data_IF_478474378012
#
_entry.id   IF_478474378012
#
_cell.length_a   1.000
_cell.length_b   1.000
_cell.length_c   1.000
_cell.angle_alpha   90.00
_cell.angle_beta   90.00
_cell.angle_gamma   90.00
#
_symmetry.space_group_name_H-M   'P 1'
#
loop_
_entity.id
_entity.type
_entity.pdbx_description
1 polymer ?
#
# COMPACT_ATOMS: atom_id res chain seq x y z
N UNK A 1 -3.24 12.38 -2.27
CA UNK A 1 -3.94 13.05 -1.32
C UNK A 1 -3.80 12.82 0.45
N UNK A 2 -3.49 13.59 0.92
CA UNK A 2 -3.44 14.02 2.26
C UNK A 2 -4.91 14.34 3.06
N UNK A 3 -5.01 13.60 3.51
CA UNK A 3 -6.23 14.36 4.53
C UNK A 3 -6.07 14.32 6.29
N UNK A 4 -6.18 15.79 6.49
CA UNK A 4 -5.75 16.19 8.09
C UNK A 4 -7.44 15.84 8.88
N UNK A 5 -7.29 16.12 9.98
CA UNK A 5 -8.26 16.97 10.84
C UNK A 5 -9.42 17.74 10.19
N UNK A 6 -8.86 19.47 9.67
CA UNK A 6 -9.00 20.11 9.40
C UNK A 6 -8.76 20.15 7.85
N UNK A 7 -8.74 19.63 7.55
CA UNK A 7 -7.84 19.96 5.87
C UNK A 7 -7.78 18.78 4.96
N UNK A 8 -7.49 19.04 3.77
CA UNK A 8 -7.26 17.97 2.68
C UNK A 8 -6.52 18.74 1.43
N UNK A 9 -5.30 17.89 1.59
CA UNK A 9 -4.18 18.77 0.66
C UNK A 9 -4.26 17.89 -0.38
N UNK A 10 -4.33 18.05 -1.82
CA UNK A 10 -4.22 17.24 -3.08
C UNK A 10 -2.27 17.92 -4.19
N UNK A 11 -1.39 16.91 -4.39
CA UNK A 11 -0.21 17.08 -4.59
C UNK A 11 -0.20 16.02 -5.88
N UNK A 12 -0.37 17.02 -7.03
CA UNK A 12 0.48 16.38 -8.46
C UNK A 12 1.66 15.47 -8.07
N UNK A 13 1.83 14.23 -8.49
CA UNK A 13 3.27 13.76 -8.87
C UNK A 13 3.67 13.20 -10.34
N UNK A 14 4.84 13.83 -10.82
CA UNK A 14 4.79 13.50 -12.26
C UNK A 14 6.47 13.27 -12.39
N UNK A 15 6.92 11.89 -12.70
CA UNK A 15 8.25 11.57 -12.69
C UNK A 15 9.13 11.72 -11.59
N UNK A 16 8.43 11.78 -10.46
CA UNK A 16 9.10 12.73 -9.09
C UNK A 16 9.32 13.30 -8.64
N UNK A 17 9.09 14.19 -9.48
CA UNK A 17 8.72 15.69 -9.42
C UNK A 17 6.91 15.76 -8.99
N UNK A 18 7.08 17.18 -7.92
CA UNK A 18 5.66 17.32 -7.19
C UNK A 18 5.74 18.55 -8.37
N UNK A 19 4.28 18.42 -8.89
CA UNK A 19 3.69 19.51 -9.79
C UNK A 19 2.45 20.74 -8.83
N UNK A 20 1.52 20.96 -9.45
CA UNK A 20 0.64 21.59 -8.64
C UNK A 20 0.42 21.18 -7.17
N UNK A 21 -0.20 21.82 -5.95
CA UNK A 21 -0.54 21.41 -5.30
C UNK A 21 -1.80 22.51 -4.52
N UNK A 22 -2.71 21.97 -3.24
CA UNK A 22 -3.60 22.71 -3.57
C UNK A 22 -4.39 22.10 -2.03
N UNK A 23 -4.54 23.28 -1.18
CA UNK A 23 -4.77 23.20 0.14
C UNK A 23 -6.32 23.58 0.29
N UNK A 24 -7.08 22.67 0.96
CA UNK A 24 -8.94 22.81 1.33
C UNK A 24 -8.86 22.12 2.43
N UNK A 25 -10.42 23.36 2.62
CA UNK A 25 -10.92 23.11 4.17
C UNK A 25 -11.32 21.69 4.26
N UNK A 26 -11.62 20.43 3.49
CA UNK A 26 -12.17 18.87 3.26
C UNK A 26 -11.62 18.21 4.28
N UNK A 27 -11.39 18.91 5.60
CA UNK A 27 -11.03 17.60 6.96
C UNK A 27 -12.64 17.65 7.12
N UNK A 28 -12.42 15.87 7.77
CA UNK A 28 -13.51 15.29 8.34
C UNK A 28 -14.15 16.22 9.63
N UNK A 29 -13.11 16.67 10.34
CA UNK A 29 -13.06 17.74 11.70
C UNK A 29 -14.25 18.77 10.99
N UNK A 30 -13.68 19.56 10.38
CA UNK A 30 -14.02 20.90 9.99
C UNK A 30 -15.42 20.93 9.31
N UNK A 31 -15.43 19.62 8.24
CA UNK A 31 -16.90 19.53 7.64
C UNK A 31 -18.03 18.93 8.69
N UNK A 32 -17.42 18.36 10.45
CA UNK A 32 -18.66 18.15 11.09
C UNK A 32 -19.64 19.43 11.78
N UNK A 33 -18.61 20.25 11.50
CA UNK A 33 -19.40 21.45 11.78
C UNK A 33 -20.07 22.40 11.44
N UNK A 34 -20.27 21.77 9.94
CA UNK A 34 -21.04 22.69 8.92
C UNK A 34 -22.64 22.78 9.23
N UNK A 35 -23.33 23.87 9.01
CA UNK A 35 -24.52 23.89 9.70
C UNK A 35 -25.67 23.13 8.35
N UNK A 36 -26.75 22.55 8.91
CA UNK A 36 -27.67 22.13 7.61
C UNK A 36 -27.83 20.15 7.70
N UNK A 37 -26.93 19.74 8.86
CA UNK A 37 -26.80 19.02 8.94
C UNK A 37 -26.08 17.66 7.52
N UNK A 38 -26.35 16.76 6.91
CA UNK A 38 -26.01 15.63 6.14
C UNK A 38 -26.14 16.39 4.79
N UNK A 39 -27.21 17.31 4.61
CA UNK A 39 -27.07 17.85 3.17
C UNK A 39 -26.31 19.14 2.96
N UNK A 40 -26.04 19.89 4.30
CA UNK A 40 -25.03 21.00 4.39
C UNK A 40 -23.84 20.49 3.96
N UNK A 41 -23.14 19.52 4.79
CA UNK A 41 -21.95 18.97 4.61
C UNK A 41 -21.87 18.47 2.92
N UNK A 42 -22.67 18.00 2.43
CA UNK A 42 -22.82 17.34 0.80
C UNK A 42 -22.75 18.49 -0.01
N UNK A 43 -24.17 19.04 0.38
CA UNK A 43 -23.07 20.72 -0.72
C UNK A 43 -22.16 21.39 -0.38
N UNK A 44 -21.36 20.96 0.90
CA UNK A 44 -20.06 21.79 0.90
C UNK A 44 -18.87 21.37 0.43
N UNK A 45 -19.26 19.31 0.57
CA UNK A 45 -17.98 19.39 0.26
C UNK A 45 -18.22 18.89 -1.80
N UNK A 46 -18.95 19.46 -2.22
CA UNK A 46 -19.25 19.21 -3.39
C UNK A 46 -18.86 20.39 -4.07
N UNK A 47 -19.12 21.87 -3.50
CA UNK A 47 -18.50 22.84 -3.75
C UNK A 47 -17.49 23.04 -4.11
N UNK A 48 -16.55 22.27 -2.96
CA UNK A 48 -14.84 22.98 -2.66
C UNK A 48 -14.40 21.33 -3.60
N UNK A 49 -14.99 20.13 -3.76
CA UNK A 49 -14.66 19.40 -4.71
C UNK A 49 -14.67 19.96 -6.46
N UNK A 50 -15.38 20.58 -6.50
CA UNK A 50 -15.48 21.03 -7.82
C UNK A 50 -14.73 22.25 -8.17
N UNK A 51 -14.46 23.15 -7.04
CA UNK A 51 -13.02 24.31 -7.17
C UNK A 51 -12.22 23.46 -7.57
N UNK A 52 -11.64 22.41 -6.37
CA UNK A 52 -10.25 21.55 -6.73
C UNK A 52 -10.41 20.94 -8.16
N UNK A 53 -10.76 20.10 -8.71
CA UNK A 53 -11.28 19.75 -9.86
C UNK A 53 -10.76 21.20 -10.94
N UNK A 54 -11.10 22.41 -11.04
CA UNK A 54 -11.29 23.53 -11.75
C UNK A 54 -9.58 23.17 -11.54
N UNK A 55 -8.89 23.45 -10.56
CA UNK A 55 -7.60 23.72 -10.15
C UNK A 55 -6.68 23.32 -10.63
N UNK A 56 -6.73 21.57 -10.52
CA UNK A 56 -5.96 20.23 -10.52
C UNK A 56 -5.74 20.20 -11.51
N UNK A 57 -7.26 20.62 -12.76
CA UNK A 57 -7.49 19.82 -14.08
C UNK A 57 -7.78 18.20 -14.07
N UNK A 58 -7.91 17.36 -14.82
CA UNK A 58 -7.89 16.21 -15.18
C UNK A 58 -6.37 15.61 -14.47
N UNK A 59 -6.91 14.70 -13.26
CA UNK A 59 -6.05 13.96 -12.89
C UNK A 59 -6.46 12.17 -13.05
N UNK A 60 -6.28 11.27 -14.03
CA UNK A 60 -7.02 10.23 -14.45
C UNK A 60 -6.15 9.05 -13.74
N UNK A 61 -4.77 8.92 -13.53
CA UNK A 61 -3.51 7.59 -12.90
C UNK A 61 -4.06 7.44 -11.79
N UNK A 62 -2.86 6.96 -11.19
CA UNK A 62 -3.33 6.84 -9.52
C UNK A 62 -3.44 7.82 -8.63
N UNK A 63 -4.76 7.48 -7.61
CA UNK A 63 -4.96 8.54 -6.40
C UNK A 63 -4.21 8.18 -5.30
N UNK A 64 -3.05 8.61 -4.44
CA UNK A 64 -2.42 8.15 -3.54
C UNK A 64 -3.28 8.42 -2.19
N UNK A 65 -4.18 7.63 -1.08
CA UNK A 65 -4.02 8.36 -0.05
C UNK A 65 -3.15 8.18 1.00
N UNK A 66 -3.25 9.47 1.68
CA UNK A 66 -2.70 9.59 2.80
C UNK A 66 -3.26 10.13 3.95
N UNK A 67 -3.18 9.48 5.23
CA UNK A 67 -3.62 10.16 6.46
C UNK A 67 -4.55 9.11 7.39
N UNK A 68 -4.82 9.03 7.70
CA UNK A 68 -5.49 8.05 9.46
C UNK A 68 -6.79 7.75 8.57
N UNK A 69 -7.82 8.55 8.25
CA UNK A 69 -9.08 8.56 7.76
C UNK A 69 -9.07 7.80 6.53
N UNK A 70 -8.14 7.61 6.08
CA UNK A 70 -8.13 6.93 4.48
C UNK A 70 -7.53 5.48 5.02
N UNK A 71 -6.71 5.27 5.97
CA UNK A 71 -6.38 3.99 6.70
C UNK A 71 -7.51 2.86 7.57
N UNK A 72 -8.41 3.57 7.87
CA UNK A 72 -9.33 3.60 8.53
C UNK A 72 -10.64 3.06 7.84
N UNK A 73 -10.90 3.58 6.81
CA UNK A 73 -11.32 3.15 5.24
C UNK A 73 -11.00 1.16 5.10
N UNK A 74 -9.89 1.52 4.68
CA UNK A 74 -9.00 0.31 4.22
C UNK A 74 -8.91 -0.58 5.25
N UNK A 75 -8.77 -0.63 6.76
CA UNK A 75 -9.21 -1.51 7.51
C UNK A 75 -10.24 -2.41 7.46
N UNK A 76 -11.29 -1.09 7.41
CA UNK A 76 -12.73 -1.77 7.51
C UNK A 76 -13.09 -2.60 5.84
N UNK A 77 -12.36 -2.02 4.59
CA UNK A 77 -12.59 -2.69 3.63
C UNK A 77 -11.99 -4.12 3.83
N UNK A 78 -10.40 -4.54 4.22
CA UNK A 78 -9.96 -5.48 4.56
C UNK A 78 -10.63 -6.40 5.49
N UNK A 79 -11.09 -5.86 6.36
CA UNK A 79 -11.79 -6.49 6.98
C UNK A 79 -13.25 -6.97 6.92
N UNK A 80 -14.22 -6.28 6.05
CA UNK A 80 -15.02 -6.89 5.08
C UNK A 80 -15.04 -7.60 4.14
N UNK A 81 -13.96 -7.56 3.55
CA UNK A 81 -13.47 -9.06 2.66
C UNK A 81 -12.45 -9.87 2.58
N UNK A 82 -12.22 -9.94 4.16
CA UNK A 82 -11.57 -10.95 4.87
C UNK A 82 -9.96 -11.35 4.19
N UNK A 83 -9.32 -9.80 3.87
CA UNK A 83 -8.39 -9.70 2.88
C UNK A 83 -6.93 -10.50 3.83
N UNK A 84 -6.07 -11.35 3.42
CA UNK A 84 -5.38 -11.77 3.78
C UNK A 84 -4.02 -11.07 4.35
N UNK A 85 -3.82 -10.09 3.63
CA UNK A 85 -2.09 -9.20 3.72
C UNK A 85 -3.02 -8.50 4.53
N UNK A 86 -2.40 -7.84 5.99
CA UNK A 86 -2.87 -6.58 6.48
C UNK A 86 -1.88 -5.39 6.50
N UNK A 87 -1.49 -5.44 4.98
CA UNK A 87 -0.26 -4.17 5.27
C UNK A 87 -1.18 -3.50 4.01
N UNK A 88 -0.15 -1.82 5.22
CA UNK A 88 -1.82 -0.63 4.42
C UNK A 88 -0.93 -0.41 3.35
N UNK A 89 0.36 -0.07 2.97
CA UNK A 89 1.04 0.31 2.16
C UNK A 89 0.61 0.14 0.92
N UNK A 90 0.07 0.27 -0.21
CA UNK A 90 -0.33 -0.19 -1.65
C UNK A 90 -1.49 -1.57 -1.54
N UNK A 91 -2.13 -0.87 -0.11
CA UNK A 91 -3.40 -1.70 -0.13
C UNK A 91 -4.54 -0.45 -1.82
N UNK A 92 -5.00 -1.71 -2.41
CA UNK A 92 -5.87 -1.19 -3.66
C UNK A 92 -6.98 -1.14 -3.22
N UNK A 93 -7.96 -0.37 -3.97
CA UNK A 93 -9.47 -0.36 -3.60
C UNK A 93 -10.44 -0.14 -5.04
N UNK A 94 -10.90 -0.43 -5.31
CA UNK A 94 -11.95 -0.33 -6.78
C UNK A 94 -12.93 1.07 -6.10
N UNK A 95 -13.50 1.53 -6.77
CA UNK A 95 -15.21 2.31 -6.30
C UNK A 95 -15.98 1.72 -6.21
N UNK A 96 -15.88 0.54 -6.78
CA UNK A 96 -17.00 -1.25 -6.37
C UNK A 96 -16.60 -1.10 -5.07
N UNK A 97 -15.37 -1.23 -4.00
CA UNK A 97 -14.90 -1.71 -2.75
C UNK A 97 -15.68 -0.36 -1.92
N UNK A 98 -15.23 1.14 -2.58
CA UNK A 98 -15.23 1.90 -1.86
C UNK A 98 -17.15 1.91 -1.46
N UNK A 99 -17.74 1.92 -2.33
CA UNK A 99 -19.18 1.42 -2.29
C UNK A 99 -19.99 0.35 -1.75
N UNK A 100 -18.92 -0.74 -1.39
CA UNK A 100 -19.55 -2.07 -0.41
C UNK A 100 -19.14 -1.41 0.97
N UNK A 101 -17.77 -1.15 1.25
CA UNK A 101 -17.67 -0.63 2.45
C UNK A 101 -18.27 0.35 2.90
N UNK A 102 -18.78 1.82 1.98
CA UNK A 102 -20.03 2.72 2.82
C UNK A 102 -21.20 2.06 3.10
N UNK A 103 -21.68 0.92 2.14
CA UNK A 103 -23.04 0.35 2.28
C UNK A 103 -22.77 -0.78 3.47
N UNK A 104 -21.71 -1.53 3.98
CA UNK A 104 -21.19 -2.14 5.37
C UNK A 104 -20.76 -1.41 6.12
N UNK A 105 -20.18 -0.82 6.55
CA UNK A 105 -20.59 0.60 7.14
C UNK A 105 -22.23 1.03 8.22
N UNK A 106 -22.99 1.21 6.54
CA UNK A 106 -24.26 1.47 7.02
C UNK A 106 -25.27 0.41 7.68
N UNK A 107 -25.14 -0.71 7.53
CA UNK A 107 -25.75 -1.50 7.38
C UNK A 107 -25.34 -2.49 8.98
N UNK A 108 -23.59 -3.11 9.26
CA UNK A 108 -23.15 -3.41 10.15
C UNK A 108 -23.32 -2.21 11.52
N UNK A 109 -22.95 -0.99 11.20
CA UNK A 109 -22.93 -0.46 12.25
C UNK A 109 -21.57 -0.16 12.92
N UNK A 110 -21.29 1.08 13.27
CA UNK A 110 -19.83 1.66 13.46
C UNK A 110 -19.20 1.01 14.63
N UNK A 111 -20.13 1.07 15.73
CA UNK A 111 -19.74 0.80 16.54
C UNK A 111 -19.50 -0.68 17.03
N UNK A 112 -20.24 -1.54 16.09
CA UNK A 112 -19.85 -3.12 16.07
C UNK A 112 -18.42 -3.58 15.20
N UNK A 113 -18.48 -2.64 14.05
CA UNK A 113 -17.02 -2.48 13.52
C UNK A 113 -15.98 -1.75 14.66
N UNK A 114 -16.23 -0.99 15.59
CA UNK A 114 -15.21 -0.58 16.12
C UNK A 114 -14.80 -1.81 17.42
N UNK A 115 -16.05 -2.61 17.55
CA UNK A 115 -15.08 -3.85 18.90
C UNK A 115 -14.57 -4.58 17.67
N UNK A 116 -14.92 -5.28 16.95
CA UNK A 116 -13.68 -5.97 15.43
C UNK A 116 -12.44 -5.75 15.36
N UNK A 117 -12.57 -3.95 14.77
CA UNK A 117 -11.52 -3.95 13.81
C UNK A 117 -10.06 -2.74 15.23
N UNK A 118 -9.36 -2.69 15.60
CA UNK A 118 -8.56 -2.26 16.12
C UNK A 118 -7.90 -0.92 15.70
N UNK A 119 -9.38 -0.12 15.34
CA UNK A 119 -9.18 1.53 15.16
C UNK A 119 -9.63 2.06 16.26
N UNK A 120 -9.07 3.84 16.57
CA UNK A 120 -9.30 4.37 17.32
C UNK A 120 -10.23 5.23 17.43
N UNK A 121 -11.09 5.04 18.29
CA UNK A 121 -13.06 5.79 18.55
C UNK A 121 -13.13 7.25 17.64
N UNK A 122 -11.88 8.08 18.05
CA UNK A 122 -12.08 9.27 17.17
C UNK A 122 -11.65 9.09 15.45
N UNK A 123 -11.17 8.14 15.04
CA UNK A 123 -11.15 8.21 13.94
C UNK A 123 -12.17 7.39 12.89
N UNK A 124 -12.79 6.52 13.69
CA UNK A 124 -13.86 5.85 13.18
C UNK A 124 -14.97 6.48 13.07
N UNK A 125 -15.47 7.66 13.88
CA UNK A 125 -16.50 8.39 13.76
C UNK A 125 -16.36 9.33 12.70
N UNK A 126 -15.19 10.06 12.38
CA UNK A 126 -15.26 10.78 10.86
C UNK A 126 -15.39 9.84 9.79
N UNK A 127 -15.43 8.26 9.73
CA UNK A 127 -14.88 7.67 8.58
C UNK A 127 -16.18 8.23 7.51
N UNK A 128 -17.29 8.30 8.03
CA UNK A 128 -18.44 8.42 7.23
C UNK A 128 -18.19 9.85 6.20
N UNK A 129 -17.63 10.56 6.84
CA UNK A 129 -17.94 11.76 6.70
C UNK A 129 -16.22 11.74 5.29
N UNK A 130 -14.99 11.28 5.67
CA UNK A 130 -14.30 10.62 4.66
C UNK A 130 -14.77 9.82 3.80
N UNK A 131 -15.60 9.30 3.81
CA UNK A 131 -16.01 8.61 2.59
C UNK A 131 -16.95 9.07 1.82
N UNK A 132 -17.55 10.03 1.93
CA UNK A 132 -18.07 10.93 0.97
C UNK A 132 -17.18 11.64 0.26
N UNK A 133 -16.48 12.31 1.14
CA UNK A 133 -15.33 13.13 0.26
C UNK A 133 -14.77 12.13 -0.86
N UNK A 134 -13.82 10.85 -0.09
CA UNK A 134 -13.24 9.71 -1.19
C UNK A 134 -14.43 9.55 -2.63
N UNK A 135 -15.67 9.66 -2.10
CA UNK A 135 -16.34 9.54 -3.40
C UNK A 135 -16.40 10.46 -4.42
N UNK A 136 -16.75 11.64 -3.38
CA UNK A 136 -16.47 13.02 -4.07
C UNK A 136 -15.32 13.36 -5.28
N UNK A 137 -14.53 12.59 -4.69
CA UNK A 137 -12.55 12.54 -5.51
C UNK A 137 -13.45 11.93 -6.75
N UNK A 138 -13.41 10.50 -6.54
CA UNK A 138 -13.41 9.49 -7.51
C UNK A 138 -14.30 10.21 -8.56
N UNK A 139 -15.83 10.78 -8.16
CA UNK A 139 -16.41 11.05 -9.09
C UNK A 139 -15.41 12.09 -10.52
N UNK A 140 -15.18 13.09 -9.65
CA UNK A 140 -14.62 14.16 -10.51
C UNK A 140 -12.85 13.34 -11.29
N UNK A 141 -12.18 13.33 -10.54
CA UNK A 141 -10.92 13.08 -11.07
C UNK A 141 -11.20 11.45 -11.40
N UNK A 142 -11.55 11.12 -11.27
CA UNK A 142 -12.21 9.32 -11.91
C UNK A 142 -10.54 8.47 -12.53
N UNK A 143 -9.68 8.30 -11.07
CA UNK A 143 -8.44 8.03 -11.15
C UNK A 143 -8.75 6.76 -11.62
N UNK A 144 -7.75 5.98 -11.90
CA UNK A 144 -8.19 4.67 -12.54
C UNK A 144 -7.62 3.31 -11.44
N UNK A 145 -6.93 3.52 -10.51
CA UNK A 145 -6.89 3.35 -9.32
C UNK A 145 -6.54 3.69 -7.84
N UNK A 146 -6.88 3.18 -6.62
CA UNK A 146 -6.91 3.74 -5.67
C UNK A 146 -6.10 3.15 -4.87
N UNK A 147 -4.62 3.87 -3.88
CA UNK A 147 -3.90 3.53 -2.98
C UNK A 147 -3.68 3.64 -2.01
N UNK A 148 -3.30 2.74 -0.63
CA UNK A 148 -3.22 3.47 0.87
C UNK A 148 -1.70 3.61 0.42
N UNK A 149 -1.24 5.11 1.35
CA UNK A 149 0.04 5.21 1.58
C UNK A 149 0.07 5.13 3.03
N UNK A 150 1.14 4.20 3.44
CA UNK A 150 1.99 4.62 4.84
C UNK A 150 2.81 5.68 5.15
N UNK A 151 3.37 6.41 4.06
CA UNK A 151 4.35 7.17 3.88
C UNK A 151 3.79 8.95 4.04
N UNK A 152 4.02 9.44 4.76
CA UNK A 152 3.39 10.86 5.09
C UNK A 152 4.55 11.83 5.15
N UNK A 153 3.92 13.16 5.54
CA UNK A 153 4.76 14.10 5.58
C UNK A 153 6.41 14.03 6.79
N UNK A 154 6.04 12.97 7.81
CA UNK A 154 7.74 12.63 8.25
C UNK A 154 8.75 12.12 7.62
N UNK A 155 8.04 11.25 6.66
CA UNK A 155 9.01 10.58 5.55
C UNK A 155 9.38 11.16 4.75
N UNK A 156 8.33 11.83 4.40
CA UNK A 156 8.75 13.09 2.95
C UNK A 156 10.05 14.14 3.39
N UNK A 157 9.95 14.41 4.46
CA UNK A 157 10.57 15.74 5.64
C UNK A 157 12.03 14.64 4.65
N UNK A 158 12.16 13.45 5.88
CA UNK A 158 13.33 12.61 5.81
C UNK A 158 14.13 12.34 4.24
N UNK A 159 12.82 11.87 3.50
CA UNK A 159 13.13 11.64 1.88
C UNK A 159 13.95 12.92 1.27
N UNK A 160 13.24 14.48 1.47
CA UNK A 160 13.74 15.38 0.99
C UNK A 160 15.18 15.82 1.53
N UNK A 161 15.50 15.30 2.23
CA UNK A 161 17.03 15.71 3.15
C UNK A 161 18.08 14.77 2.17
N UNK A 162 17.80 13.86 1.80
CA UNK A 162 18.76 12.73 1.09
C UNK A 162 19.06 13.37 0.00
N UNK A 163 20.89 13.00 -0.17
CA UNK A 163 21.46 13.60 -1.29
C UNK A 163 20.62 13.11 -2.78
N UNK A 164 20.74 14.01 -3.48
CA UNK A 164 19.93 13.67 -5.07
C UNK A 164 20.22 11.88 -5.09
N UNK A 165 22.10 11.47 -5.22
CA UNK A 165 22.07 10.11 -5.62
C UNK A 165 21.55 8.87 -4.95
N UNK A 166 21.26 9.28 -3.54
CA UNK A 166 20.55 8.43 -3.10
C UNK A 166 18.89 8.01 -3.05
N UNK A 167 17.91 9.55 -3.51
CA UNK A 167 16.72 9.15 -3.77
C UNK A 167 16.65 8.65 -5.43
N UNK A 168 17.56 8.69 -6.11
CA UNK A 168 17.47 7.52 -7.30
C UNK A 168 17.61 6.26 -7.35
N UNK A 169 17.96 5.96 -6.05
CA UNK A 169 18.17 4.48 -5.51
C UNK A 169 17.01 3.94 -5.89
N UNK A 170 16.55 2.67 -6.27
CA UNK A 170 15.66 2.04 -5.99
C UNK A 170 15.43 1.17 -4.97
N UNK A 171 14.09 1.77 -3.45
CA UNK A 171 13.98 1.84 -2.41
C UNK A 171 14.12 0.44 -2.13
N UNK A 172 13.48 -0.78 -2.85
CA UNK A 172 13.53 -1.99 -2.85
C UNK A 172 14.58 -2.50 -2.62
N UNK A 173 15.62 -2.50 -3.59
CA UNK A 173 16.91 -2.80 -4.03
C UNK A 173 17.80 -1.97 -2.92
N UNK A 174 17.64 -0.87 -1.82
CA UNK A 174 18.20 -0.60 -1.08
C UNK A 174 17.86 -0.85 0.45
N UNK A 175 16.42 -1.61 0.27
CA UNK A 175 16.01 -1.79 1.65
C UNK A 175 16.84 -4.08 1.67
N UNK A 176 16.80 -4.09 0.50
CA UNK A 176 17.44 -5.67 0.48
C UNK A 176 18.67 -5.75 0.58
N UNK A 177 19.50 -4.38 0.17
CA UNK A 177 21.11 -4.40 0.20
C UNK A 177 21.25 -4.33 2.01
N UNK A 178 20.16 -3.75 2.54
CA UNK A 178 20.66 -3.47 4.06
C UNK A 178 20.19 -4.55 4.95
N UNK A 179 19.22 -5.08 4.20
CA UNK A 179 18.89 -6.62 5.08
C UNK A 179 19.67 -7.19 5.00
N UNK A 180 20.61 -7.86 3.67
CA UNK A 180 21.63 -8.58 3.66
C UNK A 180 22.69 -8.02 4.17
N UNK A 181 23.29 -7.15 4.21
CA UNK A 181 24.42 -7.11 5.15
C UNK A 181 24.07 -7.08 6.61
N UNK A 182 23.07 -6.95 6.92
CA UNK A 182 22.83 -6.96 8.51
C UNK A 182 22.52 -8.26 9.17
N UNK A 183 21.63 -9.48 8.04
CA UNK A 183 21.40 -10.85 8.36
C UNK A 183 22.19 -11.42 7.61
N UNK A 184 22.04 -11.53 6.97
CA UNK A 184 22.69 -13.09 6.04
C UNK A 184 23.80 -13.26 6.30
N UNK A 185 24.44 -14.83 6.48
CA UNK A 185 25.63 -15.36 7.06
C UNK A 185 27.12 -14.98 6.13
N UNK A 186 26.43 -14.19 4.60
CA UNK A 186 27.66 -13.61 3.54
C UNK A 186 27.16 -12.73 2.43
N UNK A 187 27.47 -11.58 3.75
CA UNK A 187 26.85 -10.31 3.15
C UNK A 187 27.34 -9.84 1.90
N UNK A 188 26.72 -9.60 0.80
CA UNK A 188 27.24 -9.53 -0.61
C UNK A 188 27.47 -10.82 -1.67
N UNK A 189 27.05 -11.83 -1.28
CA UNK A 189 26.50 -13.01 -1.55
C UNK A 189 25.44 -12.59 -3.09
N UNK A 190 24.22 -12.40 -2.45
CA UNK A 190 23.04 -12.47 -2.99
C UNK A 190 23.41 -11.68 -4.65
N UNK A 191 24.51 -10.69 -4.43
CA UNK A 191 24.42 -9.79 -5.98
C UNK A 191 25.60 -11.10 -6.68
N UNK A 192 26.24 -11.61 -6.38
CA UNK A 192 27.01 -13.02 -6.68
C UNK A 192 25.65 -13.98 -7.42
N UNK A 193 24.73 -14.37 -6.60
CA UNK A 193 24.21 -15.53 -6.77
C UNK A 193 22.94 -14.52 -8.11
N UNK A 194 22.76 -13.37 -7.78
CA UNK A 194 21.83 -12.80 -9.14
C UNK A 194 22.67 -12.67 -10.54
N UNK A 195 23.92 -12.69 -10.48
CA UNK A 195 24.59 -12.30 -11.34
C UNK A 195 24.95 -14.28 -12.19
N UNK A 196 25.19 -15.39 -10.92
CA UNK A 196 25.11 -16.69 -11.88
C UNK A 196 23.69 -16.60 -12.44
N UNK A 197 22.53 -16.86 -11.71
CA UNK A 197 21.45 -16.93 -12.24
C UNK A 197 20.40 -16.26 -13.46
N UNK A 198 20.98 -14.93 -13.63
CA UNK A 198 20.68 -14.07 -14.74
C UNK A 198 20.41 -14.90 -16.27
N UNK A 199 21.78 -15.48 -16.61
CA UNK A 199 21.22 -16.29 -18.06
C UNK A 199 20.12 -16.89 -18.07
N UNK A 200 19.15 -17.41 -17.46
CA UNK A 200 18.08 -18.74 -16.96
C UNK A 200 17.51 -17.76 -17.24
N UNK A 201 16.82 -16.64 -17.52
CA UNK A 201 15.69 -15.42 -16.90
C UNK A 201 16.08 -14.91 -18.74
N UNK A 202 15.61 -15.34 -20.06
CA UNK A 202 15.70 -14.82 -21.09
C UNK A 202 14.48 -14.09 -21.13
N UNK A 203 14.29 -12.81 -21.69
CA UNK A 203 13.61 -11.62 -21.96
C UNK A 203 12.58 -11.47 -20.81
N UNK A 204 13.56 -11.25 -19.29
CA UNK A 204 12.49 -10.86 -18.54
C UNK A 204 12.16 -9.25 -18.48
N UNK A 205 10.97 -9.12 -18.01
CA UNK A 205 10.89 -7.81 -17.94
C UNK A 205 11.53 -6.77 -16.73
N UNK A 206 11.56 -5.56 -16.69
CA UNK A 206 12.29 -4.99 -15.38
C UNK A 206 11.52 -5.21 -14.44
N UNK A 207 10.40 -5.29 -14.67
CA UNK A 207 9.68 -5.12 -12.64
C UNK A 207 9.62 -6.53 -12.33
N UNK A 208 9.97 -7.89 -13.15
CA UNK A 208 10.37 -9.25 -12.51
C UNK A 208 12.18 -9.13 -12.49
N UNK A 209 12.78 -8.44 -13.34
CA UNK A 209 14.22 -8.67 -12.78
C UNK A 209 15.07 -8.14 -11.67
N UNK A 210 14.01 -6.88 -11.50
CA UNK A 210 13.89 -6.15 -10.30
C UNK A 210 13.57 -7.52 -9.19
N UNK A 211 12.35 -7.94 -8.71
CA UNK A 211 12.17 -9.24 -7.94
C UNK A 211 13.05 -9.65 -7.93
N UNK A 212 13.60 -10.97 -8.92
CA UNK A 212 14.60 -11.67 -8.76
C UNK A 212 15.96 -11.26 -8.28
N UNK A 213 16.03 -10.08 -8.62
CA UNK A 213 17.38 -9.43 -7.52
C UNK A 213 17.14 -9.31 -6.20
N UNK A 214 15.55 -8.84 -5.54
CA UNK A 214 15.50 -8.75 -4.63
C UNK A 214 15.63 -10.02 -3.31
N UNK A 215 14.83 -11.17 -4.43
CA UNK A 215 14.77 -12.61 -3.64
C UNK A 215 15.93 -12.85 -3.74
N UNK A 216 17.09 -12.67 -4.60
CA UNK A 216 19.09 -13.05 -4.57
C UNK A 216 19.07 -12.31 -3.13
N UNK A 217 19.34 -10.82 -2.83
CA UNK A 217 19.71 -10.41 -1.86
C UNK A 217 19.27 -11.08 -0.64
N UNK A 218 17.60 -11.16 -0.21
CA UNK A 218 16.86 -11.75 0.77
C UNK A 218 17.36 -13.44 1.47
N UNK A 219 17.79 -13.96 0.07
CA UNK A 219 17.67 -16.12 0.47
C UNK A 219 18.23 -16.45 1.56
N UNK A 220 18.81 -15.42 1.81
CA UNK A 220 19.88 -16.00 3.29
C UNK A 220 19.33 -15.35 5.00
N UNK A 221 18.39 -14.07 4.68
CA UNK A 221 18.53 -13.13 5.53
C UNK A 221 17.67 -13.93 7.03
N UNK A 222 16.93 -15.41 6.54
CA UNK A 222 16.23 -15.60 7.61
C UNK A 222 16.57 -17.21 8.22
N UNK A 223 18.15 -17.24 8.30
CA UNK A 223 19.12 -18.43 8.59
C UNK A 223 18.92 -18.61 9.69
N UNK A 224 18.77 -17.32 10.57
CA UNK A 224 18.68 -17.95 12.11
C UNK A 224 17.58 -18.34 12.83
N UNK A 225 16.71 -18.79 11.55
CA UNK A 225 15.21 -19.04 11.98
C UNK A 225 15.62 -20.68 12.23
N UNK A 226 15.00 -21.58 13.00
CA UNK A 226 15.25 -22.99 13.09
C UNK A 226 14.41 -23.34 11.52
N UNK A 227 15.93 -23.96 11.00
CA UNK A 227 15.63 -24.96 9.77
C UNK A 227 13.76 -25.23 9.54
N UNK A 228 13.16 -26.04 10.47
CA UNK A 228 12.06 -25.96 10.25
C UNK A 228 10.52 -24.89 9.99
N UNK A 229 11.12 -23.83 10.20
CA UNK A 229 10.42 -22.84 10.14
C UNK A 229 10.61 -21.53 8.63
N UNK A 230 11.91 -21.59 8.69
CA UNK A 230 12.93 -21.27 7.51
C UNK A 230 12.14 -20.62 6.65
N UNK A 231 11.49 -21.13 5.66
CA UNK A 231 10.63 -21.08 4.45
C UNK A 231 9.38 -19.87 4.81
N UNK A 232 8.83 -20.49 6.11
CA UNK A 232 7.65 -19.51 6.55
C UNK A 232 8.34 -17.87 6.99
N UNK A 233 9.36 -17.93 7.72
CA UNK A 233 9.92 -16.80 8.67
C UNK A 233 10.52 -15.99 6.92
N UNK A 234 11.39 -16.31 6.17
CA UNK A 234 11.25 -15.90 4.51
C UNK A 234 9.77 -15.34 4.16
N UNK A 235 9.00 -16.06 3.99
CA UNK A 235 7.63 -15.58 2.88
C UNK A 235 7.10 -14.24 3.76
N UNK A 236 7.09 -14.76 5.27
CA UNK A 236 6.59 -13.38 6.67
C UNK A 236 7.33 -11.71 6.00
N UNK A 237 8.98 -12.08 6.52
CA UNK A 237 9.88 -11.19 6.17
C UNK A 237 9.24 -10.48 4.68
N UNK A 238 9.39 -10.89 3.53
CA UNK A 238 9.25 -10.52 2.30
C UNK A 238 7.78 -10.12 2.12
N UNK A 239 6.40 -10.36 3.20
CA UNK A 239 5.28 -9.84 2.98
C UNK A 239 5.20 -8.92 3.82
N UNK A 240 5.79 -8.84 4.80
CA UNK A 240 5.80 -7.62 6.32
C UNK A 240 6.42 -7.03 6.55
N UNK A 241 7.58 -7.54 6.05
CA UNK A 241 8.71 -6.19 6.09
C UNK A 241 8.29 -5.10 5.64
N UNK A 242 8.86 -3.56 6.55
CA UNK A 242 8.81 -2.50 5.63
C UNK A 242 9.27 -2.22 4.40
N UNK A 243 9.22 -3.46 3.42
CA UNK A 243 10.24 -2.92 2.13
C UNK A 243 9.45 -1.82 0.91
N UNK A 244 10.19 -0.87 0.55
CA UNK A 244 9.53 0.12 -0.26
C UNK A 244 8.86 -0.49 -1.79
N UNK A 245 8.17 0.02 -2.28
CA UNK A 245 8.26 0.35 -3.70
C UNK A 245 7.26 -1.31 -4.37
N UNK A 246 6.72 -1.92 -3.38
CA UNK A 246 6.34 -3.18 -3.65
C UNK A 246 5.24 -2.79 -3.62
N UNK A 247 4.16 -3.18 -4.46
CA UNK A 247 2.42 -3.84 -4.34
C UNK A 247 2.53 -5.33 -3.30
N UNK A 248 0.95 -5.28 -3.31
CA UNK A 248 0.68 -6.51 -2.17
C UNK A 248 1.01 -8.09 -3.22
N UNK A 249 0.85 -7.70 -4.56
CA UNK A 249 1.03 -8.80 -5.49
C UNK A 249 2.81 -9.54 -5.57
N UNK A 250 3.74 -8.26 -5.65
CA UNK A 250 4.84 -8.12 -5.63
C UNK A 250 5.22 -8.70 -4.46
N UNK A 251 5.18 -8.52 -3.13
CA UNK A 251 5.14 -9.23 -1.83
C UNK A 251 5.01 -10.02 -1.97
N UNK A 252 3.99 -10.95 -2.66
CA UNK A 252 3.80 -12.13 -2.13
C UNK A 252 4.39 -13.08 -3.40
N UNK A 253 4.74 -12.47 -4.24
CA UNK A 253 5.16 -13.41 -5.47
C UNK A 253 6.82 -13.39 -5.12
N UNK A 254 7.82 -12.19 -4.20
CA UNK A 254 8.46 -12.44 -3.27
C UNK A 254 8.47 -13.21 -2.26
N UNK A 255 7.71 -13.27 -1.62
CA UNK A 255 7.65 -14.31 -0.52
C UNK A 255 7.72 -15.89 -1.21
N UNK A 256 6.62 -15.76 -2.01
CA UNK A 256 6.64 -17.47 -2.49
C UNK A 256 8.03 -18.11 -2.98
N UNK A 257 8.60 -17.04 -4.03
CA UNK A 257 10.18 -17.02 -4.14
C UNK A 257 11.11 -17.89 -3.14
N UNK A 258 10.78 -16.84 -1.84
CA UNK A 258 11.63 -17.20 -0.63
C UNK A 258 11.38 -18.45 -0.54
N UNK A 259 10.07 -18.68 0.16
CA UNK A 259 9.72 -19.89 0.35
C UNK A 259 10.36 -20.99 -0.48
N UNK A 260 10.15 -21.11 -1.74
CA UNK A 260 10.80 -22.28 -2.35
C UNK A 260 11.91 -22.47 -2.39
N UNK A 261 12.77 -21.54 -1.81
CA UNK A 261 14.51 -21.93 -1.81
C UNK A 261 14.51 -22.89 -0.31
N UNK A 262 13.34 -22.97 0.53
CA UNK A 262 13.56 -24.32 1.07
C UNK A 262 12.89 -24.61 1.28
N UNK A 263 11.88 -25.22 0.68
CA UNK A 263 10.43 -26.30 -0.13
C UNK A 263 10.19 -26.43 -1.17
N UNK A 264 10.49 -27.24 -2.01
CA UNK A 264 10.28 -27.75 -2.89
C UNK A 264 8.40 -28.43 -2.96
N UNK A 265 7.65 -28.30 -1.87
CA UNK A 265 6.51 -28.54 -2.23
C UNK A 265 5.32 -27.36 -1.46
N UNK A 266 4.18 -26.77 -1.90
CA UNK A 266 3.64 -26.15 -1.05
C UNK A 266 2.48 -26.68 0.01
N UNK A 267 3.31 -27.41 0.95
CA UNK A 267 2.74 -27.75 1.81
C UNK A 267 2.40 -26.89 3.19
N UNK A 268 1.94 -25.18 2.79
CA UNK A 268 1.73 -24.09 3.55
C UNK A 268 0.11 -23.85 3.43
N UNK A 269 -0.68 -24.67 3.63
CA UNK A 269 -2.20 -24.22 4.12
C UNK A 269 -2.44 -23.02 4.64
N UNK A 270 -1.54 -22.33 5.59
CA UNK A 270 -1.67 -21.21 6.53
C UNK A 270 -1.51 -20.28 5.52
N UNK A 271 -0.75 -20.12 4.19
CA UNK A 271 -0.32 -19.01 3.54
C UNK A 271 -1.20 -19.04 2.13
N UNK A 272 -2.27 -19.75 1.98
CA UNK A 272 -2.80 -20.73 0.24
C UNK A 272 -3.46 -19.09 0.79
N UNK A 273 -4.28 -18.68 1.96
CA UNK A 273 -5.27 -17.33 1.11
C UNK A 273 -4.33 -15.76 1.15
N UNK A 274 -3.03 -16.08 1.24
CA UNK A 274 -2.48 -14.82 0.44
C UNK A 274 -1.49 -15.09 -0.53
N UNK A 275 -1.33 -16.19 -0.90
CA UNK A 275 -1.02 -16.83 -2.20
C UNK A 275 -2.21 -16.76 -3.45
N UNK A 276 -3.38 -16.92 -2.87
CA UNK A 276 -4.29 -17.11 -3.73
C UNK A 276 -4.80 -15.64 -4.33
N UNK A 277 -4.36 -13.95 -3.83
CA UNK A 277 -3.96 -13.31 -4.28
C UNK A 277 -2.95 -13.16 -5.47
N UNK A 278 -1.79 -13.96 -5.87
CA UNK A 278 -1.03 -14.11 -6.94
C UNK A 278 -2.38 -14.76 -8.31
N UNK A 279 -2.37 -14.64 -9.21
CA UNK A 279 -2.53 -15.05 -10.71
C UNK A 279 -1.72 -16.18 -11.03
N UNK A 280 -2.48 -17.14 -11.46
CA UNK A 280 -1.52 -18.60 -11.86
C UNK A 280 -0.57 -18.61 -12.53
N UNK A 281 -0.52 -17.41 -13.20
CA UNK A 281 1.20 -17.47 -13.87
C UNK A 281 2.35 -17.24 -12.81
N UNK A 282 1.61 -16.04 -11.85
CA UNK A 282 2.63 -15.64 -11.44
C UNK A 282 3.27 -16.48 -10.17
N UNK A 283 1.85 -17.36 -9.90
CA UNK A 283 2.38 -18.26 -8.35
C UNK A 283 3.47 -19.39 -9.55
N UNK A 284 2.93 -20.22 -10.90
CA UNK A 284 4.06 -20.43 -11.34
C UNK A 284 5.30 -20.24 -11.71
N UNK A 285 5.57 -18.63 -11.88
CA UNK A 285 6.73 -18.01 -12.20
C UNK A 285 7.95 -18.07 -11.20
N UNK A 286 6.70 -17.81 -9.81
CA UNK A 286 7.53 -17.36 -8.49
C UNK A 286 7.88 -18.88 -7.73
N UNK A 287 7.41 -20.65 -8.57
CA UNK A 287 8.03 -21.64 -7.64
C UNK A 287 9.36 -21.42 -8.86
#
# INVERSE_FOLDING_TARGET
CDIGGASMELAEISNGEVGKRITSSLGPLSISGIAGGKRGQKLFISKILDDLHVQMGSQSDRLFLVGGSWRAIARIDMHRRGYPLHVMHEYRMTFKDIHKTDEYIKNYGLDRIKSEIRISSERIDLVPIAIQILKGLIRRFKPHDIAISSYGIREGTLYEQMPQIMRDRDPLIESCHFAERKDARLPGFGMRLHKFILPIFNNIIPERARLVRAACLLHDVSWRAHPDFRAETCFDYATRSNLGGLSHNERIFLGLALLHRYRNKRNARQLEPMISLLSSDDKKEAE
#
